data_IF_287653581303
#
_entry.id   IF_287653581303
#
_cell.length_a   1.000
_cell.length_b   1.000
_cell.length_c   1.000
_cell.angle_alpha   90.00
_cell.angle_beta   90.00
_cell.angle_gamma   90.00
#
_symmetry.space_group_name_H-M   'P 1'
#
loop_
_entity.id
_entity.type
_entity.pdbx_description
1 polymer ?
#
# COMPACT_ATOMS: atom_id res chain seq x y z
N UNK A 1 5.01 17.75 -6.13
CA UNK A 1 4.61 17.00 -5.29
C UNK A 1 3.13 15.77 -5.55
N UNK A 2 3.31 14.65 -5.14
CA UNK A 2 2.30 13.78 -5.69
C UNK A 2 1.56 13.90 -4.55
N UNK A 3 0.67 13.34 -5.13
CA UNK A 3 -0.67 13.26 -4.38
C UNK A 3 0.17 11.90 -3.13
N UNK A 4 0.35 11.04 -3.81
CA UNK A 4 1.17 10.16 -2.74
C UNK A 4 1.53 10.90 -1.66
N UNK A 5 2.50 11.82 -1.61
CA UNK A 5 3.56 12.60 -0.66
C UNK A 5 2.67 12.98 0.43
N UNK A 6 1.57 13.64 -0.08
CA UNK A 6 0.45 14.76 0.73
C UNK A 6 0.07 13.67 1.51
N UNK A 7 -0.48 12.31 1.02
CA UNK A 7 -1.21 11.10 1.65
C UNK A 7 -0.13 10.45 2.96
N UNK A 8 1.07 10.67 2.44
CA UNK A 8 2.15 9.75 3.13
C UNK A 8 2.52 10.69 4.21
N UNK A 9 2.19 11.95 4.61
CA UNK A 9 2.94 12.99 5.59
C UNK A 9 1.86 12.87 6.39
N UNK A 10 0.38 12.81 5.91
CA UNK A 10 -0.87 12.90 7.12
C UNK A 10 -1.13 11.16 7.79
N UNK A 11 -0.95 10.57 7.11
CA UNK A 11 -0.84 8.75 6.90
C UNK A 11 0.64 7.95 7.13
N UNK A 12 1.15 8.31 7.85
CA UNK A 12 3.22 8.23 7.90
C UNK A 12 2.43 6.61 8.72
N UNK A 13 1.34 6.56 9.20
CA UNK A 13 1.33 5.32 9.81
C UNK A 13 -0.57 5.43 10.24
N UNK A 14 -0.88 3.92 10.24
CA UNK A 14 -2.43 3.52 10.60
C UNK A 14 -2.28 4.08 12.22
N UNK A 15 -3.10 4.57 12.69
CA UNK A 15 -3.62 5.01 13.84
C UNK A 15 -4.10 3.50 14.45
N UNK A 16 -3.36 2.45 14.89
CA UNK A 16 -3.52 1.18 15.37
C UNK A 16 -5.00 1.14 16.39
N UNK A 17 -5.06 1.83 17.01
CA UNK A 17 -6.30 2.15 17.98
C UNK A 17 -7.14 2.00 17.49
N UNK A 18 -7.18 2.41 16.69
CA UNK A 18 -8.46 3.01 15.69
C UNK A 18 -9.07 1.95 14.75
N UNK A 19 -8.10 1.94 13.98
CA UNK A 19 -8.04 0.81 12.58
C UNK A 19 -8.65 -0.22 12.99
N UNK A 20 -7.86 -0.85 14.26
CA UNK A 20 -8.24 -2.41 14.60
C UNK A 20 -9.63 -2.80 15.02
N UNK A 21 -10.36 -1.58 15.44
CA UNK A 21 -11.85 -1.70 16.09
C UNK A 21 -12.63 -2.38 15.03
N UNK A 22 -12.33 -1.88 13.69
CA UNK A 22 -13.35 -2.07 12.56
C UNK A 22 -12.38 -2.76 11.41
N UNK A 23 -12.51 -3.70 11.09
CA UNK A 23 -12.09 -4.97 9.90
C UNK A 23 -12.45 -4.26 8.73
N UNK A 24 -13.57 -3.18 8.25
CA UNK A 24 -14.22 -3.04 7.56
C UNK A 24 -13.32 -1.16 6.94
N UNK A 25 -13.45 -0.77 8.15
CA UNK A 25 -12.35 0.40 7.97
C UNK A 25 -10.41 -0.04 7.78
N UNK A 26 -10.64 -0.89 8.19
CA UNK A 26 -9.02 -1.17 7.61
C UNK A 26 -9.04 -1.83 6.47
N UNK A 27 -9.69 -2.72 5.81
CA UNK A 27 -9.81 -2.88 4.26
C UNK A 27 -10.21 -1.61 3.46
N UNK A 28 -10.98 -0.55 3.78
CA UNK A 28 -11.06 0.31 3.35
C UNK A 28 -9.63 1.36 3.27
N UNK A 29 -9.12 1.32 3.79
CA UNK A 29 -7.82 2.15 4.18
C UNK A 29 -6.85 1.40 3.37
N UNK A 30 -6.63 0.33 3.21
CA UNK A 30 -5.38 -0.59 2.28
C UNK A 30 -6.31 -0.44 0.61
N UNK A 31 -7.73 -0.29 0.83
CA UNK A 31 -7.94 0.07 -0.79
C UNK A 31 -7.60 1.28 -1.02
N UNK A 32 -7.71 2.12 -0.23
CA UNK A 32 -7.25 3.88 -0.60
C UNK A 32 -5.92 3.97 -1.04
N UNK A 33 -5.46 3.42 -0.02
CA UNK A 33 -3.62 3.42 -0.22
C UNK A 33 -2.98 3.04 -1.21
N UNK A 34 -3.30 1.21 -1.32
CA UNK A 34 -3.21 0.80 -2.88
C UNK A 34 -4.10 1.11 -3.98
N UNK A 35 -4.83 2.06 -3.93
CA UNK A 35 -5.50 2.78 -5.50
C UNK A 35 -4.57 3.82 -5.56
N UNK A 36 -4.19 4.94 -4.53
CA UNK A 36 -3.52 5.60 -4.44
C UNK A 36 -1.91 5.63 -5.54
N UNK A 37 -1.38 4.53 -4.79
CA UNK A 37 -0.27 3.96 -5.60
C UNK A 37 -0.31 3.36 -6.97
N UNK A 38 -1.72 3.37 -7.14
CA UNK A 38 -1.67 2.69 -8.72
C UNK A 38 -1.60 3.99 -9.22
N UNK A 39 -2.68 4.95 -8.99
CA UNK A 39 -2.75 5.88 -9.49
C UNK A 39 -1.27 6.67 -9.77
N UNK A 40 -0.48 6.82 -9.11
CA UNK A 40 0.80 7.10 -8.43
C UNK A 40 1.66 6.49 -9.84
N UNK A 41 1.61 5.29 -10.04
CA UNK A 41 2.35 4.36 -10.55
C UNK A 41 2.55 4.54 -12.42
N UNK A 42 1.08 4.81 -12.62
CA UNK A 42 0.56 5.62 -13.80
C UNK A 42 0.45 6.77 -14.22
N UNK A 43 0.89 7.57 -13.00
CA UNK A 43 1.18 9.02 -13.12
C UNK A 43 2.98 9.10 -13.63
N UNK A 44 3.14 8.01 -12.76
CA UNK A 44 4.98 8.04 -13.16
C UNK A 44 5.18 7.90 -14.65
N UNK A 45 4.31 6.75 -15.15
CA UNK A 45 4.76 6.44 -16.74
C UNK A 45 4.08 7.33 -17.46
N UNK A 46 2.96 8.00 -17.38
CA UNK A 46 2.59 8.97 -18.05
C UNK A 46 3.29 10.59 -18.48
N UNK A 47 3.70 10.78 -17.25
CA UNK A 47 4.00 12.20 -17.33
C UNK A 47 5.36 12.48 -16.66
N UNK A 48 5.94 11.37 -16.77
CA UNK A 48 7.41 11.11 -15.88
C UNK A 48 8.61 12.39 -16.39
N UNK A 49 8.36 12.35 -17.77
CA UNK A 49 9.56 12.78 -18.86
C UNK A 49 10.46 12.30 -19.02
N UNK A 50 10.66 10.69 -18.38
CA UNK A 50 11.18 9.93 -18.74
C UNK A 50 11.25 8.52 -19.44
N UNK A 51 11.60 7.91 -20.39
CA UNK A 51 11.46 7.08 -20.69
C UNK A 51 11.90 5.75 -19.54
N UNK A 52 10.71 5.16 -19.06
CA UNK A 52 10.48 3.98 -18.13
C UNK A 52 10.06 2.96 -19.49
N UNK A 53 10.28 1.80 -18.51
CA UNK A 53 10.30 0.67 -19.43
C UNK A 53 8.82 -0.14 -18.97
N UNK A 54 8.10 -0.38 -19.74
CA UNK A 54 6.82 -0.73 -19.77
C UNK A 54 6.65 -2.19 -18.53
N UNK A 55 7.85 -2.95 -18.95
CA UNK A 55 7.79 -4.08 -18.42
C UNK A 55 8.09 -3.71 -16.56
N UNK A 56 8.66 -2.89 -15.71
CA UNK A 56 8.65 -2.21 -15.10
C UNK A 56 7.65 -1.77 -14.22
N UNK A 57 6.66 -0.94 -15.31
CA UNK A 57 5.42 -0.34 -14.96
C UNK A 57 4.66 -1.57 -14.46
N UNK A 58 4.87 -2.79 -15.55
CA UNK A 58 4.25 -3.54 -14.95
C UNK A 58 4.14 -4.09 -14.10
N UNK A 59 5.15 -4.55 -13.92
CA UNK A 59 5.63 -5.66 -12.17
C UNK A 59 5.16 -4.85 -11.23
N UNK A 60 5.40 -3.38 -11.17
CA UNK A 60 5.22 -2.44 -10.06
C UNK A 60 3.31 -2.83 -9.94
N UNK A 61 2.60 -2.32 -11.03
CA UNK A 61 1.28 -2.39 -10.96
C UNK A 61 0.99 -3.97 -10.28
N UNK A 62 1.75 -4.71 -10.36
CA UNK A 62 1.36 -6.30 -10.51
C UNK A 62 1.86 -6.74 -9.05
N UNK A 63 2.64 -5.69 -8.56
CA UNK A 63 3.04 -6.13 -7.00
C UNK A 63 2.09 -4.86 -6.12
N UNK A 64 1.39 -4.01 -6.94
CA UNK A 64 0.60 -3.22 -5.73
C UNK A 64 -0.68 -4.49 -5.56
N UNK A 65 -1.23 -4.93 -6.90
CA UNK A 65 -2.01 -5.79 -6.97
C UNK A 65 -2.31 -6.49 -5.93
N UNK A 66 -0.92 -7.18 -5.66
CA UNK A 66 -0.57 -8.76 -5.21
C UNK A 66 -1.08 -7.96 -3.54
N UNK A 67 -0.19 -7.32 -3.38
CA UNK A 67 -0.10 -6.32 -1.84
C UNK A 67 -1.24 -6.28 -1.44
N UNK A 68 -2.21 -5.61 -1.95
CA UNK A 68 -3.77 -5.07 -1.61
C UNK A 68 -4.47 -6.57 -1.55
N UNK A 69 -4.34 -8.01 -2.44
CA UNK A 69 -5.26 -8.83 -2.47
C UNK A 69 -4.82 -10.10 -0.90
N UNK A 70 -3.50 -9.93 -0.90
CA UNK A 70 -2.87 -10.81 0.21
C UNK A 70 -3.42 -9.85 1.59
N UNK A 71 -3.24 -8.77 1.74
CA UNK A 71 -3.39 -8.21 3.11
C UNK A 71 -5.28 -7.65 3.50
N UNK A 72 -6.20 -7.65 2.38
CA UNK A 72 -7.46 -7.95 2.52
C UNK A 72 -7.60 -9.46 3.28
N UNK A 73 -7.15 -10.37 2.30
CA UNK A 73 -6.93 -11.37 2.57
C UNK A 73 -7.05 -12.26 4.43
N UNK A 74 -5.56 -11.21 4.35
CA UNK A 74 -5.11 -11.70 6.20
C UNK A 74 -6.02 -10.98 6.67
N UNK A 75 -6.96 -9.69 6.59
CA UNK A 75 -8.00 -9.14 7.32
C UNK A 75 -9.57 -9.69 7.41
N UNK A 76 -9.69 -10.71 6.59
CA UNK A 76 -10.87 -11.35 6.20
C UNK A 76 -10.69 -12.63 7.12
N UNK A 77 -9.14 -13.45 6.96
CA UNK A 77 -8.61 -14.61 7.88
C UNK A 77 -7.79 -14.42 8.75
N UNK A 78 -7.78 -14.31 9.95
CA UNK A 78 -6.94 -13.63 10.85
C UNK A 78 -6.42 -14.82 11.31
N UNK A 79 -5.42 -15.27 12.05
CA UNK A 79 -5.09 -16.29 12.47
C UNK A 79 -5.24 -17.14 13.88
N UNK A 80 -5.74 -18.03 13.85
CA UNK A 80 -6.67 -18.40 15.08
C UNK A 80 -5.56 -18.62 16.10
N UNK A 81 -5.79 -18.19 17.69
CA UNK A 81 -4.95 -18.71 18.86
C UNK A 81 -4.42 -17.58 18.50
N UNK A 82 -4.17 -16.38 18.26
CA UNK A 82 -3.37 -15.38 18.51
C UNK A 82 -4.44 -14.05 18.27
N UNK A 83 -4.23 -13.26 19.33
CA UNK A 83 -4.78 -12.08 19.71
C UNK A 83 -5.17 -10.89 18.70
N UNK A 84 -6.42 -10.63 18.43
CA UNK A 84 -6.39 -9.40 17.67
C UNK A 84 -5.65 -8.80 17.71
N UNK A 85 -5.30 -8.04 18.55
CA UNK A 85 -4.52 -7.30 18.66
C UNK A 85 -3.05 -7.38 18.04
N UNK A 86 -2.64 -7.74 18.20
CA UNK A 86 -0.81 -8.42 18.02
C UNK A 86 -1.38 -8.82 16.41
N UNK A 87 -2.21 -9.38 16.29
CA UNK A 87 -2.37 -10.08 14.46
C UNK A 87 -2.27 -8.67 14.07
N UNK A 88 -3.67 -8.15 14.00
CA UNK A 88 -3.72 -6.85 13.05
C UNK A 88 -2.67 -5.65 13.47
N UNK A 89 -1.63 -5.57 14.43
CA UNK A 89 -0.97 -4.45 14.60
C UNK A 89 0.56 -5.10 13.99
N UNK A 90 0.65 -6.17 14.09
CA UNK A 90 1.98 -7.03 12.84
C UNK A 90 1.30 -6.70 11.83
N UNK A 91 0.22 -7.23 11.03
CA UNK A 91 -0.34 -7.07 9.89
C UNK A 91 -0.34 -5.25 9.17
N UNK A 92 -0.05 -4.06 10.13
CA UNK A 92 0.05 -3.01 9.33
C UNK A 92 1.36 -2.71 9.26
N UNK A 93 2.16 -3.01 10.73
CA UNK A 93 3.48 -2.99 10.26
C UNK A 93 3.94 -3.44 8.99
N UNK A 94 3.56 -5.03 8.78
CA UNK A 94 3.88 -5.31 7.17
C UNK A 94 3.57 -4.30 6.49
N UNK A 95 2.16 -4.06 6.44
CA UNK A 95 1.57 -3.54 5.20
C UNK A 95 2.77 -2.05 5.14
N UNK A 96 3.02 -1.76 6.07
CA UNK A 96 3.97 0.01 5.92
C UNK A 96 4.74 -0.06 5.18
N UNK A 97 5.27 -1.35 5.34
CA UNK A 97 6.79 -1.91 5.55
C UNK A 97 6.79 -2.28 3.94
N UNK A 98 5.90 -3.03 3.31
CA UNK A 98 5.43 -3.12 2.01
C UNK A 98 5.31 -2.06 0.91
N UNK A 99 4.31 -1.26 1.36
CA UNK A 99 3.82 0.33 1.08
C UNK A 99 5.20 1.37 0.48
N UNK A 100 6.19 1.41 1.29
CA UNK A 100 7.31 1.77 1.56
C UNK A 100 8.10 1.29 0.59
N UNK A 101 8.13 0.43 0.28
CA UNK A 101 9.22 -0.55 -0.55
C UNK A 101 8.58 -0.08 -2.04
N UNK A 102 7.53 -0.26 -1.92
CA UNK A 102 6.72 0.33 -3.51
C UNK A 102 6.83 1.56 -3.83
N UNK A 103 6.77 2.38 -2.87
CA UNK A 103 6.58 3.82 -2.99
C UNK A 103 8.27 4.04 -3.59
N UNK A 104 9.23 3.84 -3.02
CA UNK A 104 10.75 3.55 -3.07
C UNK A 104 10.88 3.35 -4.90
N UNK A 105 10.24 2.24 -5.12
CA UNK A 105 10.35 1.71 -6.65
C UNK A 105 9.37 2.54 -7.78
N UNK A 106 8.39 3.45 -7.27
CA UNK A 106 7.70 4.30 -7.72
C UNK A 106 8.59 5.48 -8.70
N UNK A 107 9.36 6.00 -7.28
CA UNK A 107 10.27 7.20 -7.07
C UNK A 107 11.57 6.65 -7.83
N UNK A 108 11.62 5.78 -8.20
CA UNK A 108 12.86 5.38 -9.18
C UNK A 108 12.33 4.79 -10.89
N UNK A 109 11.28 4.57 -10.88
CA UNK A 109 10.96 4.72 -12.12
C UNK A 109 11.33 5.53 -13.33
N UNK A 110 11.96 4.97 -14.61
CA UNK A 110 12.56 6.01 -15.46
C UNK A 110 13.98 6.58 -15.13
N UNK A 111 14.83 6.44 -13.29
CA UNK A 111 16.02 6.43 -13.60
C UNK A 111 16.96 5.74 -13.36
#
# INVERSE_FOLDING_TARGET
LSIFDLTNKKNKSFNINNEMKNKRSLKRRINYICSDLFAECIAADLYGGRKTEKEDVQALLTSILTVHSNFVSRISHPEPGMKPQKYFGDLIEDFNKQISEITDQISNLGN
#
